data_IF_632570296415
#
_entry.id   IF_632570296415
#
_cell.length_a   1.000
_cell.length_b   1.000
_cell.length_c   1.000
_cell.angle_alpha   90.00
_cell.angle_beta   90.00
_cell.angle_gamma   90.00
#
_symmetry.space_group_name_H-M   'P 1'
#
loop_
_entity.id
_entity.type
_entity.pdbx_description
1 polymer ?
#
# COMPACT_ATOMS: atom_id res chain seq x y z
N UNK A 1 -21.08 -4.96 3.88
CA UNK A 1 -20.24 -5.77 3.24
C UNK A 1 -20.04 -6.69 3.36
N UNK A 2 -19.71 -8.34 2.76
CA UNK A 2 -19.11 -9.02 3.27
C UNK A 2 -17.86 -9.04 2.52
N UNK A 3 -17.26 -8.97 3.46
CA UNK A 3 -15.28 -9.14 2.73
C UNK A 3 -15.00 -9.99 2.03
N UNK A 4 -14.32 -9.62 0.84
CA UNK A 4 -13.75 -9.96 -0.36
C UNK A 4 -13.17 -11.51 0.18
N UNK A 5 -12.64 -12.43 -0.58
CA UNK A 5 -11.32 -13.52 0.17
C UNK A 5 -10.07 -12.75 0.27
N UNK A 6 -9.83 -11.49 -0.64
CA UNK A 6 -8.37 -10.91 -0.70
C UNK A 6 -8.41 -10.08 0.40
N UNK A 7 -10.01 -9.36 1.03
CA UNK A 7 -9.90 -8.88 2.06
C UNK A 7 -9.30 -10.07 3.25
N UNK A 8 -9.90 -10.89 3.44
CA UNK A 8 -9.55 -11.94 4.46
C UNK A 8 -7.98 -12.38 4.58
N UNK A 9 -7.31 -12.81 3.43
CA UNK A 9 -5.86 -12.89 3.36
C UNK A 9 -4.95 -11.58 3.97
N UNK A 10 -5.63 -10.64 3.55
CA UNK A 10 -4.76 -9.54 4.06
C UNK A 10 -5.10 -9.13 5.63
N UNK A 11 -6.09 -9.39 6.07
CA UNK A 11 -6.50 -9.65 7.87
C UNK A 11 -5.82 -10.53 8.13
N UNK A 12 -4.96 -12.10 7.77
CA UNK A 12 -4.20 -12.61 8.10
C UNK A 12 -3.18 -12.33 8.35
N UNK A 13 -2.29 -11.47 7.15
CA UNK A 13 -1.37 -10.63 6.76
C UNK A 13 -0.81 -9.93 8.17
N UNK A 14 -2.30 -9.07 8.51
CA UNK A 14 -1.93 -7.95 9.22
C UNK A 14 -1.66 -8.47 10.87
N UNK A 15 -1.84 -9.94 11.40
CA UNK A 15 -1.76 -10.38 12.17
C UNK A 15 -0.57 -10.97 12.18
N UNK A 16 0.41 -11.34 10.92
CA UNK A 16 1.67 -11.57 10.88
C UNK A 16 2.59 -10.68 10.90
N UNK A 17 2.36 -9.35 10.54
CA UNK A 17 2.86 -8.08 10.74
C UNK A 17 2.74 -7.60 12.34
N UNK A 18 1.70 -7.74 13.25
CA UNK A 18 1.90 -7.49 14.38
C UNK A 18 2.26 -8.57 15.17
N UNK A 19 2.34 -9.89 15.03
CA UNK A 19 3.46 -10.25 15.50
C UNK A 19 4.84 -10.77 15.25
N UNK A 20 5.34 -10.41 13.90
CA UNK A 20 6.91 -10.22 13.38
C UNK A 20 7.29 -8.75 13.63
N UNK A 21 6.75 -7.52 13.54
CA UNK A 21 7.11 -6.73 12.94
C UNK A 21 6.76 -5.44 14.57
N UNK A 22 5.31 -5.97 14.62
CA UNK A 22 5.03 -5.23 16.24
C UNK A 22 4.97 -3.91 15.88
N UNK A 23 6.07 -3.05 16.56
CA UNK A 23 6.34 -1.58 16.71
C UNK A 23 6.84 -0.89 15.53
N UNK A 24 7.59 -1.70 14.68
CA UNK A 24 8.28 -1.53 13.44
C UNK A 24 7.61 -1.57 12.42
N UNK A 25 6.16 -1.53 12.16
CA UNK A 25 5.05 -1.28 11.16
C UNK A 25 5.52 -0.03 10.70
N UNK A 26 5.26 0.07 9.27
CA UNK A 26 5.50 1.51 8.95
C UNK A 26 3.92 1.37 9.01
N UNK A 27 3.43 2.76 9.01
CA UNK A 27 2.27 3.46 8.60
C UNK A 27 2.48 4.97 7.93
N UNK A 28 1.58 4.75 6.79
CA UNK A 28 1.84 6.57 5.53
C UNK A 28 0.02 6.94 5.91
N UNK A 29 0.00 7.82 5.99
CA UNK A 29 -0.82 8.93 6.00
C UNK A 29 -0.44 10.39 5.13
N UNK A 30 -1.89 10.49 4.26
CA UNK A 30 -1.48 11.49 3.29
C UNK A 30 -1.84 12.69 4.27
N UNK A 31 -0.61 13.94 3.49
CA UNK A 31 -0.29 15.48 4.32
C UNK A 31 -1.03 16.72 3.32
N UNK A 32 -0.40 16.58 2.49
CA UNK A 32 -0.53 17.72 1.11
C UNK A 32 -0.27 17.38 0.03
N UNK A 33 -1.20 18.06 -1.02
CA UNK A 33 -1.40 17.75 -2.43
C UNK A 33 -1.57 18.97 -2.71
N UNK A 34 -0.50 19.02 -4.05
CA UNK A 34 -0.80 20.15 -4.62
C UNK A 34 -0.64 19.34 -6.52
N UNK A 35 -1.68 19.82 -7.21
CA UNK A 35 -1.75 19.39 -8.48
C UNK A 35 -1.87 20.77 -9.80
N UNK A 36 -1.00 20.53 -10.62
CA UNK A 36 -0.95 21.23 -11.67
C UNK A 36 -1.46 20.78 -13.04
N UNK A 37 -2.44 20.97 -13.35
CA UNK A 37 -2.45 20.73 -15.13
C UNK A 37 -2.69 21.79 -16.03
N UNK A 38 -2.05 21.76 -17.00
CA UNK A 38 -1.58 22.75 -18.27
C UNK A 38 -2.67 23.00 -19.22
N UNK A 39 -3.59 24.01 -19.99
CA UNK A 39 -4.47 23.96 -21.45
C UNK A 39 -3.11 23.93 -21.92
N UNK A 40 -3.48 22.66 -23.06
CA UNK A 40 -3.11 21.63 -24.05
C UNK A 40 -1.74 20.66 -23.59
N UNK A 41 -1.22 20.46 -22.67
CA UNK A 41 -0.55 19.46 -22.19
C UNK A 41 -1.52 18.07 -21.09
N UNK A 42 -1.33 17.33 -21.64
CA UNK A 42 -1.79 15.56 -21.48
C UNK A 42 -0.38 15.37 -20.34
N UNK A 43 -0.07 16.25 -19.55
CA UNK A 43 0.95 16.12 -18.53
C UNK A 43 0.32 16.68 -17.25
N UNK A 44 0.24 15.79 -15.95
CA UNK A 44 -0.11 16.81 -14.53
C UNK A 44 1.12 16.78 -14.15
N UNK A 45 1.31 17.25 -12.97
CA UNK A 45 2.76 17.77 -12.25
C UNK A 45 2.16 17.48 -11.22
N UNK A 46 2.32 17.09 -10.19
CA UNK A 46 2.10 17.39 -8.57
C UNK A 46 3.09 17.02 -7.51
N UNK A 47 2.89 17.55 -6.02
CA UNK A 47 3.28 17.64 -5.40
C UNK A 47 2.59 17.24 -3.98
N UNK A 48 3.21 15.77 -3.34
CA UNK A 48 2.83 15.37 -2.37
C UNK A 48 3.60 15.30 -1.55
N UNK A 49 2.61 15.47 0.07
CA UNK A 49 3.66 15.30 1.28
C UNK A 49 2.67 14.03 1.99
N UNK A 50 3.25 13.62 2.70
CA UNK A 50 2.73 12.26 3.54
C UNK A 50 3.75 12.00 4.70
N UNK A 51 2.90 11.64 5.84
CA UNK A 51 3.58 11.04 6.87
C UNK A 51 4.39 9.78 7.04
N UNK A 52 5.14 9.75 7.39
CA UNK A 52 5.40 8.29 7.79
C UNK A 52 6.21 8.07 8.97
N UNK A 53 5.42 6.89 9.42
CA UNK A 53 5.51 6.11 11.13
C UNK A 53 5.99 4.97 11.30
N UNK A 54 7.12 4.91 12.33
CA UNK A 54 6.94 3.64 12.96
C UNK A 54 6.53 3.58 13.80
N UNK A 55 6.21 3.19 14.28
CA UNK A 55 5.50 2.71 16.29
C UNK A 55 6.56 3.62 17.28
N UNK A 56 8.00 3.46 17.08
CA UNK A 56 9.28 3.46 18.08
C UNK A 56 9.85 4.99 17.52
N UNK A 57 9.06 5.95 16.53
CA UNK A 57 10.42 6.92 15.94
C UNK A 57 9.05 7.83 15.52
N UNK A 58 9.60 9.01 15.75
CA UNK A 58 9.14 10.24 15.47
C UNK A 58 8.41 10.45 14.16
N UNK A 59 7.02 10.55 13.66
CA UNK A 59 6.61 10.68 12.50
C UNK A 59 7.56 11.70 11.53
N UNK A 60 7.98 11.32 10.22
CA UNK A 60 8.59 11.83 9.20
C UNK A 60 8.19 12.27 7.95
N UNK A 61 7.83 13.58 8.20
CA UNK A 61 6.92 14.36 6.48
C UNK A 61 7.96 13.92 5.58
N UNK A 62 7.42 13.39 4.79
CA UNK A 62 8.55 12.80 3.24
C UNK A 62 7.68 13.77 2.07
N UNK A 63 8.42 14.38 1.24
CA UNK A 63 7.64 15.32 0.10
C UNK A 63 8.42 14.57 -0.86
N UNK A 64 7.29 14.72 -2.37
CA UNK A 64 7.91 13.78 -3.33
C UNK A 64 7.50 15.63 -3.85
N UNK A 65 8.50 16.44 -4.98
CA UNK A 65 8.52 17.46 -5.69
C UNK A 65 8.49 17.05 -6.87
N UNK A 66 7.78 17.91 -7.71
CA UNK A 66 7.50 17.82 -9.63
C UNK A 66 7.64 16.45 -10.20
N UNK A 67 6.61 15.76 -8.73
CA UNK A 67 6.16 14.07 -9.81
C UNK A 67 5.29 14.51 -11.19
N UNK A 68 5.71 13.90 -12.38
CA UNK A 68 5.10 13.97 -13.32
C UNK A 68 4.44 13.03 -13.68
N UNK A 69 3.20 12.79 -14.51
CA UNK A 69 3.13 11.71 -15.03
C UNK A 69 1.32 12.27 -16.26
N UNK A 70 0.77 11.19 -16.51
CA UNK A 70 -0.16 11.73 -17.55
C UNK A 70 -1.90 11.82 -16.41
N UNK A 71 -1.35 12.24 -15.44
CA UNK A 71 -2.71 12.46 -14.26
C UNK A 71 -1.90 11.76 -13.04
N UNK A 72 -2.75 12.78 -12.23
CA UNK A 72 -2.20 12.62 -10.73
C UNK A 72 -2.23 11.33 -10.19
N UNK A 73 -3.15 10.47 -10.30
CA UNK A 73 -2.69 9.05 -9.93
C UNK A 73 -1.14 8.39 -10.16
N UNK A 74 -1.17 9.00 -11.60
CA UNK A 74 0.29 8.10 -12.16
C UNK A 74 1.58 9.02 -12.01
N UNK A 75 1.41 10.53 -11.13
CA UNK A 75 2.37 11.06 -10.77
C UNK A 75 2.71 10.53 -8.96
N UNK A 76 1.69 10.06 -8.50
CA UNK A 76 1.70 9.46 -7.61
C UNK A 76 2.21 8.50 -7.12
N UNK A 77 1.78 7.09 -7.75
CA UNK A 77 2.59 5.85 -8.47
C UNK A 77 3.97 5.85 -8.31
N UNK A 78 4.41 6.90 -9.86
CA UNK A 78 6.11 6.90 -10.20
C UNK A 78 6.27 7.96 -8.85
N UNK A 79 6.13 8.76 -8.13
CA UNK A 79 6.80 9.43 -7.15
C UNK A 79 7.07 8.58 -5.91
N UNK A 80 5.79 8.04 -5.54
CA UNK A 80 6.18 6.53 -4.28
C UNK A 80 7.36 5.65 -4.59
N UNK A 81 6.94 5.34 -6.03
CA UNK A 81 7.38 3.91 -6.67
C UNK A 81 9.08 4.69 -5.93
N UNK A 82 9.67 5.49 -7.29
CA UNK A 82 10.95 5.71 -7.28
C UNK A 82 11.53 6.37 -5.48
N UNK A 83 10.88 6.72 -4.52
CA UNK A 83 10.84 7.16 -3.21
C UNK A 83 11.65 5.75 -2.89
N UNK A 84 10.39 4.77 -2.92
CA UNK A 84 10.58 3.21 -2.03
C UNK A 84 11.62 2.20 -2.93
N UNK A 85 11.75 2.27 -4.02
CA UNK A 85 12.54 1.02 -4.57
C UNK A 85 13.67 0.59 -4.35
N UNK A 86 14.81 1.46 -3.85
CA UNK A 86 15.60 1.12 -3.36
C UNK A 86 15.80 0.47 -2.41
N UNK A 87 15.10 1.07 -0.90
CA UNK A 87 14.62 0.11 0.09
C UNK A 87 13.81 -1.38 0.14
N UNK A 88 12.79 -1.26 -0.72
CA UNK A 88 11.87 -2.35 -1.16
C UNK A 88 11.86 -2.54 -2.74
N UNK A 89 12.82 -3.36 -3.04
CA UNK A 89 12.39 -3.58 -4.58
C UNK A 89 11.72 -4.68 -4.75
N UNK A 90 10.61 -5.16 -4.02
CA UNK A 90 9.11 -5.68 -4.28
C UNK A 90 8.46 -5.08 -4.66
N UNK A 91 8.49 -3.84 -4.28
CA UNK A 91 7.53 -2.21 -5.30
C UNK A 91 7.51 -2.59 -6.69
N UNK A 92 8.71 -2.86 -7.10
CA UNK A 92 8.54 -3.35 -8.35
C UNK A 92 7.91 -4.31 -9.42
N UNK A 93 7.17 -5.11 -8.56
CA UNK A 93 6.42 -6.00 -9.12
C UNK A 93 4.93 -5.88 -9.29
N UNK A 94 4.48 -4.67 -7.93
CA UNK A 94 3.23 -3.91 -8.59
C UNK A 94 2.69 -3.30 -9.51
N UNK A 95 1.41 -3.57 -9.86
CA UNK A 95 1.00 -3.06 -10.84
C UNK A 95 -0.32 -2.67 -10.47
N UNK A 96 -1.27 -1.14 -10.78
CA UNK A 96 -2.25 -1.07 -10.64
C UNK A 96 -2.73 -1.15 -12.31
N UNK A 97 -4.09 -2.42 -11.83
CA UNK A 97 -4.35 -2.61 -13.16
C UNK A 97 -6.12 -2.11 -13.38
N UNK A 98 -6.72 -2.10 -12.35
CA UNK A 98 -7.83 -1.18 -11.97
C UNK A 98 -8.27 -0.05 -11.43
N UNK A 99 -9.23 0.71 -11.61
CA UNK A 99 -9.52 2.09 -11.13
C UNK A 99 -11.28 1.97 -11.20
N UNK A 100 -11.52 1.70 -10.13
CA UNK A 100 -13.13 1.68 -9.72
C UNK A 100 -13.54 3.11 -9.32
N UNK A 101 -14.36 3.79 -9.15
CA UNK A 101 -15.21 4.70 -8.63
C UNK A 101 -16.38 4.57 -8.31
N UNK A 102 -16.85 4.55 -6.74
CA UNK A 102 -18.21 3.98 -7.13
C UNK A 102 -18.82 5.32 -5.83
N UNK A 103 -20.06 5.90 -6.36
CA UNK A 103 -20.43 7.04 -5.18
C UNK A 103 -21.15 5.42 -4.09
N UNK A 104 -20.98 6.50 -2.73
CA UNK A 104 -21.72 6.02 -1.88
C UNK A 104 -22.91 6.65 -1.56
N UNK A 105 -24.00 5.93 -2.33
CA UNK A 105 -25.12 6.34 -2.24
C UNK A 105 -25.84 6.31 -0.93
N UNK A 106 -25.68 7.74 -0.43
CA UNK A 106 -26.88 8.03 0.73
C UNK A 106 -27.93 8.78 0.65
N UNK A 107 -29.03 8.09 0.48
CA UNK A 107 -30.77 8.96 -0.22
C UNK A 107 -30.15 10.16 0.67
N UNK A 108 -29.69 11.48 0.52
CA UNK A 108 -30.60 12.61 1.07
C UNK A 108 -31.26 13.56 0.35
N UNK A 109 -32.56 13.71 0.58
CA UNK A 109 -33.27 14.76 0.40
C UNK A 109 -33.01 16.27 0.01
N UNK A 110 -32.07 17.04 -0.18
CA UNK A 110 -31.20 18.32 -0.43
C UNK A 110 -30.04 18.54 -0.78
N UNK A 111 -29.07 17.59 -1.37
CA UNK A 111 -27.68 18.24 -1.78
C UNK A 111 -27.40 18.01 -3.27
N UNK A 112 -26.98 19.01 -4.14
CA UNK A 112 -27.00 19.10 -5.69
C UNK A 112 -25.79 17.24 -6.24
N UNK A 113 -25.36 16.61 -4.99
CA UNK A 113 -25.12 15.47 -5.25
C UNK A 113 -23.52 15.71 -5.36
N UNK A 114 -23.31 16.93 -5.91
CA UNK A 114 -21.23 17.15 -6.31
C UNK A 114 -20.71 16.99 -4.96
N UNK A 115 -21.36 16.63 -4.33
CA UNK A 115 -20.30 16.95 -2.68
C UNK A 115 -20.86 15.09 -2.38
N UNK A 116 -21.13 14.21 -2.72
CA UNK A 116 -21.27 13.19 -2.14
C UNK A 116 -19.88 12.42 -2.05
N UNK A 117 -20.03 11.32 -0.76
CA UNK A 117 -19.00 10.46 -0.72
C UNK A 117 -18.77 9.52 -1.92
N UNK A 118 -17.34 8.83 -2.15
CA UNK A 118 -17.38 8.07 -3.16
C UNK A 118 -16.33 7.41 -2.62
N UNK A 119 -16.51 5.88 -2.67
CA UNK A 119 -15.52 4.98 -2.68
C UNK A 119 -14.35 4.77 -3.77
N UNK A 120 -13.28 4.90 -3.82
CA UNK A 120 -12.02 4.80 -4.64
C UNK A 120 -11.90 3.30 -4.55
N UNK A 121 -11.62 2.37 -5.22
CA UNK A 121 -10.70 0.89 -5.31
C UNK A 121 -10.15 0.94 -6.40
N UNK A 122 -8.76 0.60 -5.77
CA UNK A 122 -7.54 0.09 -6.63
C UNK A 122 -7.67 -0.84 -6.72
N UNK A 123 -7.26 -2.17 -7.60
CA UNK A 123 -6.76 -3.12 -8.01
C UNK A 123 -5.26 -3.60 -8.43
N UNK A 124 -4.57 -3.77 -8.09
CA UNK A 124 -3.35 -4.20 -7.89
C UNK A 124 -2.93 -5.56 -8.20
N UNK A 125 -2.01 -5.85 -9.55
CA UNK A 125 -1.58 -6.99 -9.41
C UNK A 125 -0.42 -7.43 -8.62
N UNK A 126 0.26 -8.15 -8.38
CA UNK A 126 1.17 -8.77 -8.35
C UNK A 126 1.94 -9.94 -9.18
N UNK A 127 3.06 -10.01 -10.01
CA UNK A 127 3.24 -11.06 -10.94
C UNK A 127 2.60 -12.20 -10.57
N UNK A 128 2.01 -12.96 -11.07
CA UNK A 128 1.71 -14.67 -10.45
C UNK A 128 0.61 -14.58 -9.49
N UNK A 129 0.50 -13.44 -8.59
CA UNK A 129 -0.36 -13.97 -7.20
C UNK A 129 -1.67 -13.04 -7.18
N UNK A 130 -2.27 -12.95 -8.71
CA UNK A 130 -3.49 -12.60 -8.90
C UNK A 130 -3.89 -10.78 -8.02
N UNK A 131 -5.02 -10.50 -8.20
CA UNK A 131 -5.22 -9.60 -7.96
C UNK A 131 -5.95 -9.06 -6.44
N UNK A 132 -5.37 -7.92 -5.73
CA UNK A 132 -5.88 -7.81 -4.57
C UNK A 132 -6.31 -5.92 -4.42
N UNK A 133 -7.58 -6.09 -3.97
CA UNK A 133 -8.70 -4.69 -3.69
C UNK A 133 -8.00 -3.75 -2.60
N UNK A 134 -7.64 -2.47 -2.78
CA UNK A 134 -7.57 -1.51 -2.04
C UNK A 134 -9.32 -0.23 -1.64
N UNK A 135 -9.42 -0.15 -1.05
CA UNK A 135 -10.37 0.92 -0.98
C UNK A 135 -9.87 1.76 0.38
N UNK A 136 -10.73 3.20 -0.31
CA UNK A 136 -11.09 4.32 0.70
C UNK A 136 -12.22 5.10 -0.40
N UNK A 137 -12.95 5.92 0.91
CA UNK A 137 -14.00 6.62 0.78
C UNK A 137 -13.66 7.86 1.24
N UNK A 138 -14.03 9.05 0.66
CA UNK A 138 -13.82 10.06 0.94
C UNK A 138 -14.88 11.12 -0.07
N UNK A 139 -14.82 12.72 -0.11
CA UNK A 139 -15.37 13.49 -0.64
C UNK A 139 -14.62 13.86 -1.93
N UNK A 140 -13.31 13.73 -1.70
CA UNK A 140 -12.02 14.15 -2.98
C UNK A 140 -11.70 12.65 -2.93
N UNK A 141 -11.91 12.28 -4.62
CA UNK A 141 -11.18 11.73 -5.37
C UNK A 141 -9.97 11.83 -5.16
N UNK A 142 -9.23 13.11 -5.57
CA UNK A 142 -7.95 12.85 -5.34
C UNK A 142 -7.20 12.56 -3.63
N UNK A 143 -7.90 13.18 -2.92
CA UNK A 143 -7.61 12.31 -1.61
C UNK A 143 -7.73 11.30 -1.30
N UNK A 144 -8.88 10.68 -1.72
CA UNK A 144 -9.28 9.53 -1.49
C UNK A 144 -8.16 8.18 -2.44
N UNK A 145 -7.62 8.67 -3.99
CA UNK A 145 -6.63 8.00 -4.53
C UNK A 145 -5.53 7.84 -3.93
N UNK A 146 -5.20 9.41 -3.19
CA UNK A 146 -3.74 9.80 -2.23
C UNK A 146 -3.67 8.98 -1.30
N UNK A 147 -4.79 8.35 -0.70
CA UNK A 147 -4.87 7.72 0.52
C UNK A 147 -4.69 5.78 0.23
N UNK A 148 -5.39 5.46 -0.70
CA UNK A 148 -5.72 4.40 -1.48
C UNK A 148 -4.01 3.56 -2.09
N UNK A 149 -3.53 4.43 -2.65
CA UNK A 149 -1.86 4.56 -3.21
C UNK A 149 -0.95 4.22 -1.62
N UNK A 150 -1.53 5.13 -0.82
CA UNK A 150 -0.22 5.43 0.65
C UNK A 150 -0.61 3.83 1.03
N UNK A 151 -2.33 3.47 1.59
CA UNK A 151 -2.51 1.86 1.94
C UNK A 151 -1.76 0.78 0.98
N UNK A 152 -1.62 0.90 -0.43
CA UNK A 152 -1.04 -0.34 -1.00
C UNK A 152 0.48 -0.08 -0.36
N UNK A 153 1.16 0.40 -0.79
CA UNK A 153 2.86 0.68 -0.34
C UNK A 153 3.03 0.41 0.93
N UNK A 154 2.24 0.77 2.26
CA UNK A 154 2.22 0.37 3.22
C UNK A 154 2.15 -1.27 3.57
N UNK A 155 1.34 -1.77 2.72
CA UNK A 155 1.11 -2.70 3.35
C UNK A 155 1.90 -3.84 2.38
N UNK A 156 2.63 -3.56 0.68
CA UNK A 156 3.53 -4.23 0.70
C UNK A 156 4.86 -4.01 1.13
N UNK A 157 5.21 -3.07 1.69
CA UNK A 157 6.68 -2.68 2.49
C UNK A 157 5.88 -3.24 3.79
N UNK A 158 5.41 -3.40 4.25
CA UNK A 158 5.02 -4.27 6.20
C UNK A 158 5.10 -5.97 5.19
N UNK A 159 4.74 -6.47 4.14
CA UNK A 159 5.22 -7.82 3.76
C UNK A 159 6.50 -8.22 3.40
N UNK A 160 7.17 -7.19 2.61
CA UNK A 160 8.64 -7.17 2.88
C UNK A 160 9.69 -7.27 3.91
N UNK A 161 9.47 -5.63 4.68
CA UNK A 161 10.06 -5.89 6.19
C UNK A 161 9.86 -7.12 6.83
N UNK A 162 8.46 -7.86 6.66
CA UNK A 162 8.17 -9.21 7.74
C UNK A 162 9.12 -10.18 7.07
N UNK A 163 8.79 -10.17 5.55
CA UNK A 163 9.75 -11.77 4.46
C UNK A 163 11.47 -11.36 5.07
N UNK A 164 11.87 -10.17 5.50
CA UNK A 164 13.43 -10.45 5.74
C UNK A 164 13.53 -10.84 6.89
N UNK A 165 12.84 -9.80 7.85
CA UNK A 165 12.75 -10.60 9.26
C UNK A 165 12.46 -12.16 9.26
N UNK A 166 11.40 -12.79 9.38
CA UNK A 166 11.29 -13.88 8.88
C UNK A 166 12.66 -14.68 9.00
N UNK A 167 13.36 -14.34 7.70
CA UNK A 167 13.92 -15.36 6.76
C UNK A 167 15.04 -15.37 8.13
N UNK A 168 15.61 -14.16 8.67
CA UNK A 168 16.39 -13.95 9.80
C UNK A 168 16.63 -14.93 10.65
N UNK A 169 15.12 -14.90 11.28
CA UNK A 169 14.87 -15.81 12.60
C UNK A 169 14.55 -17.39 12.05
N UNK A 170 14.27 -17.34 10.69
CA UNK A 170 14.35 -19.11 10.19
C UNK A 170 16.09 -19.49 10.00
N UNK A 171 17.02 -18.65 9.70
CA UNK A 171 18.23 -18.93 9.40
C UNK A 171 18.87 -19.16 11.05
N UNK A 172 19.02 -18.43 12.07
CA UNK A 172 18.91 -18.33 13.74
C UNK A 172 17.93 -19.87 14.59
N UNK A 173 17.40 -19.51 14.29
CA UNK A 173 16.27 -20.91 14.58
C UNK A 173 16.77 -21.91 14.39
N UNK A 174 17.52 -22.85 13.00
CA UNK A 174 17.58 -23.58 12.07
C UNK A 174 19.02 -23.62 12.44
N UNK A 175 20.03 -22.85 12.63
CA UNK A 175 21.75 -22.94 13.21
C UNK A 175 21.25 -23.68 15.10
N UNK A 176 20.19 -22.99 15.95
CA UNK A 176 19.69 -23.13 17.07
C UNK A 176 19.45 -25.09 17.24
N UNK A 177 19.00 -25.13 16.00
CA UNK A 177 17.95 -26.62 16.14
C UNK A 177 16.69 -26.95 16.85
N UNK A 178 16.13 -25.22 16.81
CA UNK A 178 14.88 -24.94 17.11
C UNK A 178 13.33 -25.01 16.32
N UNK A 179 13.51 -26.40 15.73
CA UNK A 179 12.42 -27.02 14.78
C UNK A 179 11.08 -26.39 15.03
N UNK A 180 10.39 -26.34 16.05
CA UNK A 180 9.25 -25.59 16.80
C UNK A 180 9.08 -23.97 16.02
N UNK A 181 10.61 -23.54 16.34
CA UNK A 181 10.14 -21.90 15.43
C UNK A 181 10.42 -21.76 14.01
N UNK A 182 11.39 -23.06 13.28
CA UNK A 182 11.67 -22.80 12.06
C UNK A 182 10.17 -23.08 11.86
N UNK A 183 9.47 -24.46 12.37
CA UNK A 183 7.96 -24.68 11.55
C UNK A 183 7.10 -23.36 11.47
N UNK A 184 6.93 -22.59 12.42
CA UNK A 184 6.43 -21.28 12.70
C UNK A 184 6.60 -20.38 11.85
N UNK A 185 7.92 -20.37 11.35
CA UNK A 185 8.62 -19.56 10.58
C UNK A 185 7.61 -19.62 9.25
N UNK A 186 8.39 -20.82 8.94
CA UNK A 186 7.71 -21.39 7.34
C UNK A 186 6.39 -20.58 7.15
N UNK A 187 5.51 -20.89 8.30
CA UNK A 187 3.88 -21.00 7.89
C UNK A 187 3.80 -19.61 7.85
N UNK A 188 4.39 -18.89 8.53
CA UNK A 188 4.32 -17.19 7.82
C UNK A 188 4.63 -16.77 7.02
N UNK A 189 6.12 -16.98 6.60
CA UNK A 189 6.90 -17.34 4.94
C UNK A 189 5.14 -17.77 3.76
N UNK A 190 5.03 -18.64 3.96
CA UNK A 190 3.95 -19.13 3.21
C UNK A 190 2.89 -18.25 2.54
N UNK A 191 2.11 -17.78 4.40
CA UNK A 191 1.01 -16.49 3.86
C UNK A 191 1.48 -15.50 3.36
N UNK A 192 3.43 -14.60 3.48
CA UNK A 192 3.63 -13.52 2.73
C UNK A 192 3.87 -14.32 1.78
N UNK A 193 4.53 -14.87 0.80
CA UNK A 193 4.60 -15.29 -0.35
C UNK A 193 3.46 -15.47 -1.13
N UNK A 194 2.41 -16.05 -0.51
CA UNK A 194 0.94 -15.76 -1.18
C UNK A 194 0.74 -14.39 -2.06
N UNK A 195 1.05 -13.41 -1.15
CA UNK A 195 0.64 -12.20 -2.10
C UNK A 195 1.26 -11.17 -2.10
N UNK A 196 2.76 -11.35 -1.99
CA UNK A 196 4.27 -11.12 -2.66
C UNK A 196 4.61 -11.75 -3.36
N UNK A 197 5.98 -11.14 -4.40
CA UNK A 197 6.92 -12.45 -4.98
C UNK A 197 8.26 -11.59 -5.09
N UNK A 198 9.09 -12.52 -3.84
CA UNK A 198 10.21 -11.89 -3.36
C UNK A 198 11.67 -12.45 -4.54
N UNK A 199 12.20 -12.17 -4.96
CA UNK A 199 13.80 -12.93 -5.07
C UNK A 199 14.62 -12.60 -4.37
N UNK A 200 15.61 -14.19 -4.53
CA UNK A 200 16.68 -14.27 -3.56
C UNK A 200 17.82 -13.62 -4.09
N UNK A 201 17.99 -13.03 -3.19
CA UNK A 201 19.67 -12.59 -3.68
C UNK A 201 20.49 -13.34 -3.35
#
# INVERSE_FOLDING_TARGET
MKKTPEQVKRGELKAVFDKVLSTHQISLSPETIEIFEGKNSDFTTAKFSFMQKTSDEEGKIVTIENAEGKGFLDCLFQGLHNYYKQDFPSLEKIKLVDLIVKPAIIKKKKSFGSDASAYTVFKVEVSEKGLVEFVNESRSLVYSGFCTALKILEFYINCEKSFIKLQNILEDASRRNRQDIVENCKFDLSKITQMNTYEKE
#
